data_IF_658917519852
#
_entry.id   IF_658917519852
#
_cell.length_a   1.000
_cell.length_b   1.000
_cell.length_c   1.000
_cell.angle_alpha   90.00
_cell.angle_beta   90.00
_cell.angle_gamma   90.00
#
_symmetry.space_group_name_H-M   'P 1'
#
loop_
_entity.id
_entity.type
_entity.pdbx_description
1 polymer ?
#
# COMPACT_ATOMS: atom_id res chain seq x y z
N UNK A 1 14.29 11.76 8.42
CA UNK A 1 14.44 12.11 7.04
C UNK A 1 13.18 11.10 6.62
N UNK A 2 12.10 11.93 6.41
CA UNK A 2 10.63 11.36 5.62
C UNK A 2 10.97 10.48 4.64
N UNK A 3 9.96 9.96 4.47
CA UNK A 3 9.88 9.19 3.24
C UNK A 3 9.25 10.16 2.13
N UNK A 4 8.97 10.50 0.99
CA UNK A 4 8.27 11.16 0.06
C UNK A 4 7.56 10.26 -0.87
N UNK A 5 6.55 10.92 -1.18
CA UNK A 5 5.68 9.93 -2.57
C UNK A 5 6.79 10.78 -3.61
N UNK A 6 6.99 10.34 -4.58
CA UNK A 6 6.67 10.78 -5.81
C UNK A 6 5.94 10.82 -7.03
N UNK A 7 5.08 10.15 -6.60
CA UNK A 7 4.08 10.12 -7.96
C UNK A 7 2.87 10.11 -6.77
N UNK A 8 1.60 11.04 -7.97
CA UNK A 8 0.54 11.26 -7.30
C UNK A 8 -0.18 10.09 -6.62
N UNK A 9 -1.27 10.04 -5.87
CA UNK A 9 -2.06 9.05 -4.81
C UNK A 9 -2.87 8.09 -6.18
N UNK A 10 -3.03 8.52 -7.43
CA UNK A 10 -3.83 8.15 -8.48
C UNK A 10 -3.28 7.84 -9.75
N UNK A 11 -1.76 7.78 -9.22
CA UNK A 11 -0.70 7.32 -10.16
C UNK A 11 -0.87 5.50 -10.31
N UNK A 12 -0.83 4.69 -11.43
CA UNK A 12 -0.76 3.28 -11.43
C UNK A 12 0.47 2.51 -10.64
N UNK A 13 1.52 3.40 -10.55
CA UNK A 13 2.68 3.07 -10.04
C UNK A 13 2.82 3.86 -8.74
N UNK A 14 3.45 3.58 -7.87
CA UNK A 14 3.61 4.40 -6.51
C UNK A 14 4.97 4.39 -6.26
N UNK A 15 5.77 5.58 -6.32
CA UNK A 15 6.97 5.50 -6.50
C UNK A 15 7.43 6.23 -5.09
N UNK A 16 8.61 6.15 -4.34
CA UNK A 16 9.12 6.87 -3.09
C UNK A 16 10.26 6.93 -3.06
N UNK A 17 10.38 7.92 -2.23
CA UNK A 17 11.84 8.56 -2.21
C UNK A 17 12.55 8.37 -0.39
N UNK A 18 13.39 7.41 -0.47
CA UNK A 18 13.94 6.71 0.85
C UNK A 18 15.12 8.11 0.92
N UNK A 19 15.54 8.83 1.71
CA UNK A 19 17.46 9.47 1.59
C UNK A 19 17.41 9.72 0.50
N UNK A 20 16.63 10.40 -0.55
CA UNK A 20 16.89 10.74 -1.72
C UNK A 20 17.34 9.99 -3.16
N UNK A 21 17.13 8.65 -2.22
CA UNK A 21 17.37 7.32 -3.16
C UNK A 21 15.56 6.91 -3.51
N UNK A 22 15.28 6.56 -4.44
CA UNK A 22 13.99 6.27 -5.30
C UNK A 22 13.75 4.79 -5.03
N UNK A 23 12.59 4.79 -4.36
CA UNK A 23 12.14 2.99 -4.74
C UNK A 23 10.72 3.24 -5.01
N UNK A 24 10.62 1.52 -5.22
CA UNK A 24 9.41 1.45 -5.87
C UNK A 24 8.52 0.77 -4.79
N UNK A 25 7.25 0.40 -4.87
CA UNK A 25 6.16 -0.68 -4.45
C UNK A 25 6.67 -2.25 -4.12
N UNK A 26 8.05 -2.42 -5.43
CA UNK A 26 8.37 -3.62 -5.57
C UNK A 26 9.43 -4.15 -4.84
N UNK A 27 9.75 -3.17 -4.31
CA UNK A 27 11.21 -2.79 -3.14
C UNK A 27 10.92 -3.51 -2.04
N UNK A 28 9.19 -3.32 -1.48
CA UNK A 28 8.50 -3.09 0.19
C UNK A 28 8.78 -4.83 0.15
N UNK A 29 8.91 -4.83 1.11
CA UNK A 29 8.54 -6.50 2.07
C UNK A 29 7.33 -6.45 3.13
N UNK A 30 6.71 -7.44 3.01
CA UNK A 30 5.92 -7.75 3.63
C UNK A 30 6.21 -9.33 4.87
N UNK A 31 6.19 -9.39 6.00
CA UNK A 31 6.47 -9.89 6.78
C UNK A 31 7.99 -10.44 6.66
N UNK A 32 9.07 -9.37 6.32
CA UNK A 32 10.34 -10.11 5.78
C UNK A 32 10.39 -10.60 4.70
N UNK A 33 9.29 -10.29 3.68
CA UNK A 33 9.69 -11.47 2.35
C UNK A 33 9.18 -10.47 1.60
N UNK A 34 10.04 -10.04 0.16
CA UNK A 34 9.67 -9.62 -0.85
C UNK A 34 8.75 -10.69 -1.62
N UNK A 35 8.75 -9.26 -2.82
CA UNK A 35 7.74 -9.99 -3.69
C UNK A 35 6.25 -10.42 -3.65
N UNK A 36 6.12 -10.12 -2.36
CA UNK A 36 4.74 -10.61 -2.25
C UNK A 36 3.97 -9.53 -2.12
N UNK A 37 4.42 -8.20 -1.99
CA UNK A 37 3.63 -6.86 -2.06
C UNK A 37 3.03 -6.52 -3.44
N UNK A 38 1.85 -6.27 -3.50
CA UNK A 38 1.29 -5.99 -4.62
C UNK A 38 2.64 -4.59 -5.33
N UNK A 39 2.68 -4.61 -6.64
CA UNK A 39 3.77 -3.48 -7.60
C UNK A 39 3.00 -2.56 -7.74
N UNK A 40 1.30 -2.24 -7.18
CA UNK A 40 0.43 -1.07 -7.27
C UNK A 40 0.19 -0.34 -5.96
N UNK A 41 -0.43 0.09 -5.63
CA UNK A 41 -1.20 1.07 -4.31
C UNK A 41 -1.48 -0.08 -3.30
N UNK A 42 -0.56 -0.20 -2.30
CA UNK A 42 -0.66 -1.23 -1.16
C UNK A 42 -1.82 -0.69 0.04
N UNK A 43 -2.61 -1.97 0.01
CA UNK A 43 -3.59 -1.24 1.11
C UNK A 43 -3.13 -1.24 2.42
N UNK A 44 -2.83 -0.01 3.27
CA UNK A 44 -2.25 0.13 4.45
C UNK A 44 -3.56 -0.59 5.69
N UNK A 45 -4.75 -0.74 5.07
CA UNK A 45 -5.49 -1.25 5.91
C UNK A 45 -5.69 -2.73 7.19
N UNK A 46 -4.56 -3.35 5.84
CA UNK A 46 -4.27 -4.58 6.24
C UNK A 46 -2.82 -4.81 7.51
N UNK A 47 -2.34 -3.44 7.51
CA UNK A 47 -0.86 -3.57 8.59
C UNK A 47 -0.81 -2.63 9.35
N UNK A 48 -0.62 -3.75 10.64
CA UNK A 48 -0.19 -3.09 12.52
C UNK A 48 1.14 -1.97 11.97
N UNK A 49 2.01 -2.01 11.54
CA UNK A 49 3.29 -1.08 11.03
C UNK A 49 3.49 -1.00 10.17
N UNK A 50 4.69 -0.34 10.05
CA UNK A 50 5.67 -0.04 8.60
C UNK A 50 6.77 0.29 9.68
N UNK A 51 7.85 -0.58 9.10
CA UNK A 51 9.24 -0.29 9.34
C UNK A 51 9.97 -0.09 8.48
N UNK A 52 10.88 1.01 8.65
CA UNK A 52 11.94 1.50 8.05
C UNK A 52 13.51 1.03 8.33
N UNK A 53 13.88 0.51 7.99
CA UNK A 53 15.16 -0.55 7.82
C UNK A 53 16.09 0.50 7.01
N UNK A 54 17.54 1.25 7.79
CA UNK A 54 18.38 2.35 6.98
C UNK A 54 19.34 2.02 6.94
N UNK A 55 20.25 2.01 5.39
CA UNK A 55 21.21 1.23 5.33
C UNK A 55 21.42 -0.31 4.93
N UNK A 56 21.95 -0.68 4.08
CA UNK A 56 22.33 -2.02 3.62
C UNK A 56 22.20 -3.24 4.67
N UNK A 57 20.80 -3.53 4.46
CA UNK A 57 20.35 -4.54 5.49
C UNK A 57 20.04 -5.89 4.55
N UNK A 58 20.68 -6.25 3.62
CA UNK A 58 20.75 -7.20 2.86
C UNK A 58 21.06 -8.70 3.87
N UNK A 59 22.05 -8.48 4.63
CA UNK A 59 21.90 -9.96 5.46
C UNK A 59 20.63 -10.17 6.20
N UNK A 60 19.84 -9.00 6.60
CA UNK A 60 19.01 -9.54 7.56
C UNK A 60 17.60 -9.75 6.83
N UNK A 61 17.47 -8.27 5.61
CA UNK A 61 16.19 -8.60 4.75
C UNK A 61 16.31 -9.45 3.30
N UNK A 62 17.26 -9.85 2.97
CA UNK A 62 17.74 -10.41 1.99
C UNK A 62 17.52 -9.32 0.83
N UNK A 63 17.64 -9.30 -0.52
CA UNK A 63 17.50 -7.95 -1.31
C UNK A 63 16.94 -8.14 -2.23
N UNK A 64 16.54 -6.95 -2.12
CA UNK A 64 14.94 -6.21 -3.03
C UNK A 64 14.70 -6.45 -4.24
N UNK A 65 13.88 -6.78 -5.19
CA UNK A 65 14.00 -7.04 -6.09
C UNK A 65 14.60 -6.36 -7.25
N UNK A 66 14.36 -4.97 -6.67
CA UNK A 66 15.20 -3.91 -8.20
C UNK A 66 16.60 -3.26 -6.78
N UNK A 67 16.68 -3.75 -6.44
CA UNK A 67 18.15 -3.81 -5.42
C UNK A 67 18.53 -1.95 -4.82
N UNK A 68 17.51 -1.98 -4.25
CA UNK A 68 17.62 -0.69 -3.92
C UNK A 68 18.65 -0.42 -2.47
N UNK A 69 19.45 0.13 -2.62
CA UNK A 69 20.41 0.81 -1.36
C UNK A 69 20.10 1.70 -0.58
N UNK A 70 18.81 2.20 -0.85
CA UNK A 70 18.47 3.28 0.22
C UNK A 70 18.38 2.62 1.59
N UNK A 71 17.23 1.32 1.63
CA UNK A 71 17.09 1.09 2.63
C UNK A 71 15.75 -0.42 2.85
N UNK A 72 15.59 -1.00 3.88
CA UNK A 72 14.17 -1.86 3.34
C UNK A 72 13.19 -0.85 3.97
N UNK A 73 11.88 -1.09 3.50
CA UNK A 73 10.42 -1.04 4.14
C UNK A 73 9.54 -1.99 4.29
N UNK A 74 9.44 -2.27 5.31
CA UNK A 74 9.18 -3.64 5.39
C UNK A 74 7.41 -3.58 6.54
N UNK A 75 6.61 -4.15 5.49
CA UNK A 75 4.89 -3.82 6.48
C UNK A 75 4.91 -5.05 7.22
N UNK A 76 4.26 -4.58 8.06
CA UNK A 76 3.94 -6.21 9.13
C UNK A 76 2.24 -6.37 9.06
N UNK A 77 1.65 -7.05 8.61
CA UNK A 77 0.54 -7.45 8.90
C UNK A 77 -0.27 -7.50 9.98
N UNK A 78 -1.60 -7.10 10.13
CA UNK A 78 -2.39 -7.13 11.62
C UNK A 78 -2.29 -8.59 11.66
N UNK A 79 -2.42 -8.75 13.00
CA UNK A 79 -2.50 -9.96 13.92
C UNK A 79 -3.97 -10.09 14.73
N UNK A 80 -4.38 -11.07 15.41
CA UNK A 80 -5.60 -11.23 16.24
C UNK A 80 -5.05 -10.69 17.54
N UNK A 81 -5.62 -9.50 18.49
CA UNK A 81 -4.75 -9.16 19.56
C UNK A 81 -5.17 -9.89 20.59
N UNK A 82 -4.78 -10.19 21.88
CA UNK A 82 -4.91 -11.05 23.03
C UNK A 82 -6.36 -10.88 23.09
N UNK A 83 -6.81 -9.49 23.05
CA UNK A 83 -8.45 -8.62 23.60
C UNK A 83 -9.25 -9.05 22.02
N UNK A 84 -10.35 -8.80 22.39
CA UNK A 84 -11.07 -8.50 20.96
C UNK A 84 -11.37 -7.46 20.42
N UNK A 85 -11.19 -7.06 19.44
CA UNK A 85 -10.78 -5.90 18.85
C UNK A 85 -12.29 -5.91 17.83
N UNK A 86 -13.31 -4.55 17.30
CA UNK A 86 -13.97 -4.29 16.79
C UNK A 86 -14.25 -2.91 16.68
N UNK A 87 -13.49 -2.64 15.62
CA UNK A 87 -13.39 -0.86 15.46
C UNK A 87 -14.27 -1.05 13.56
N UNK A 88 -14.83 0.38 13.74
CA UNK A 88 -15.23 0.49 12.61
C UNK A 88 -15.05 2.45 12.32
N UNK A 89 -13.75 2.85 11.17
CA UNK A 89 -13.76 4.30 11.23
C UNK A 89 -14.44 4.57 9.81
N UNK A 90 -15.28 5.77 9.96
CA UNK A 90 -15.63 6.01 8.45
C UNK A 90 -14.93 7.69 8.10
N UNK A 91 -14.36 7.61 7.19
CA UNK A 91 -14.02 8.54 6.50
C UNK A 91 -14.55 9.23 5.59
N UNK A 92 -15.06 10.41 5.64
CA UNK A 92 -15.24 11.61 4.73
C UNK A 92 -13.87 12.45 4.16
N UNK A 93 -14.34 12.24 2.20
CA UNK A 93 -12.98 13.10 1.97
C UNK A 93 -13.43 14.24 1.02
N UNK A 94 -12.09 14.86 0.16
CA UNK A 94 -12.81 15.76 -0.82
C UNK A 94 -14.01 15.21 -1.84
N UNK A 95 -14.75 16.51 -1.88
CA UNK A 95 -15.92 16.71 -2.68
C UNK A 95 -16.97 15.49 -1.96
N UNK A 96 -17.06 14.52 -2.32
CA UNK A 96 -18.15 13.58 -1.89
C UNK A 96 -17.61 12.01 -2.10
N UNK A 97 -16.42 11.68 -1.64
CA UNK A 97 -15.29 10.53 -1.11
C UNK A 97 -15.77 10.24 0.18
N UNK A 98 -16.48 8.82 0.38
CA UNK A 98 -16.91 8.58 1.43
C UNK A 98 -16.23 6.98 1.93
N UNK A 99 -15.72 6.57 3.16
CA UNK A 99 -15.05 5.24 2.75
C UNK A 99 -15.48 4.91 4.68
N UNK A 100 -15.74 3.89 4.33
CA UNK A 100 -15.63 2.74 5.46
C UNK A 100 -14.81 2.02 5.86
N UNK A 101 -14.62 1.80 6.89
CA UNK A 101 -13.32 0.54 7.17
C UNK A 101 -13.73 -0.21 8.87
N UNK A 102 -13.50 -1.81 8.42
CA UNK A 102 -14.00 -2.80 9.27
C UNK A 102 -12.60 -2.88 9.71
N UNK A 103 -12.21 -3.20 10.86
CA UNK A 103 -11.62 -3.90 11.91
C UNK A 103 -11.78 -5.06 12.58
N UNK A 104 -12.06 -6.62 12.37
CA UNK A 104 -12.31 -7.35 13.46
C UNK A 104 -11.39 -8.09 13.89
N UNK A 105 -11.06 -8.84 15.01
CA UNK A 105 -10.29 -9.85 15.37
C UNK A 105 -10.28 -10.23 16.78
N UNK A 106 -10.33 -11.56 17.09
CA UNK A 106 -10.43 -12.10 18.23
C UNK A 106 -9.68 -13.42 18.28
N UNK A 107 -9.09 -13.89 19.38
CA UNK A 107 -8.46 -15.55 19.58
C UNK A 107 -9.14 -16.37 20.00
N UNK A 108 -9.45 -17.44 19.75
CA UNK A 108 -9.97 -18.48 20.29
C UNK A 108 -9.44 -19.50 20.68
N UNK A 109 -10.14 -20.40 21.71
CA UNK A 109 -9.58 -21.46 22.48
C UNK A 109 -9.35 -21.28 23.60
N UNK A 110 -9.03 -22.07 24.78
CA UNK A 110 -8.98 -22.02 25.98
C UNK A 110 -7.71 -21.11 26.35
N UNK A 111 -6.35 -21.77 25.63
CA UNK A 111 -4.83 -20.78 25.65
C UNK A 111 -5.27 -19.94 24.92
N UNK A 112 -6.49 -19.51 23.90
CA UNK A 112 -6.12 -18.35 22.83
C UNK A 112 -4.94 -18.28 21.60
N UNK A 113 -4.94 -19.79 21.08
CA UNK A 113 -3.93 -19.89 20.25
C UNK A 113 -4.44 -19.12 18.70
N UNK A 114 -5.45 -20.00 18.81
CA UNK A 114 -6.41 -19.10 17.30
C UNK A 114 -6.14 -18.08 17.01
N UNK A 115 -6.33 -17.35 16.27
CA UNK A 115 -5.56 -15.73 16.05
C UNK A 115 -6.69 -15.64 14.62
N UNK A 116 -7.79 -14.86 14.15
CA UNK A 116 -8.24 -14.72 13.21
C UNK A 116 -8.79 -12.79 13.13
N UNK A 117 -8.13 -12.11 12.31
CA UNK A 117 -8.06 -10.77 11.92
C UNK A 117 -8.94 -10.53 10.48
N UNK A 118 -10.20 -9.84 10.58
CA UNK A 118 -10.42 -9.08 9.13
C UNK A 118 -10.43 -7.95 8.84
N UNK A 119 -9.90 -7.62 8.05
CA UNK A 119 -10.41 -6.01 7.55
C UNK A 119 -11.05 -6.05 6.37
N UNK A 120 -11.52 -4.76 6.37
CA UNK A 120 -12.62 -5.13 4.89
C UNK A 120 -12.86 -2.98 4.74
N UNK A 121 -12.47 -2.60 3.80
CA UNK A 121 -12.45 -1.51 3.58
C UNK A 121 -13.65 -1.22 2.33
N UNK A 122 -14.48 -0.16 1.92
CA UNK A 122 -14.87 0.01 1.19
C UNK A 122 -15.65 1.20 1.18
N UNK A 123 -14.95 2.03 -0.21
CA UNK A 123 -15.00 3.58 -0.36
C UNK A 123 -15.29 4.10 -1.80
N UNK A 124 -16.05 4.71 -2.17
CA UNK A 124 -16.92 5.62 -3.14
C UNK A 124 -16.66 6.77 -3.42
N UNK A 125 -16.61 7.71 -4.31
CA UNK A 125 -16.88 8.90 -4.88
C UNK A 125 -16.14 9.68 -5.39
N UNK A 126 -16.49 11.38 -5.73
CA UNK A 126 -15.41 12.19 -5.69
C UNK A 126 -14.27 12.85 -5.49
N UNK A 127 -13.13 12.44 -5.70
CA UNK A 127 -11.32 12.98 -5.38
C UNK A 127 -11.69 14.38 -6.11
N UNK A 128 -10.68 14.97 -5.24
CA UNK A 128 -9.84 16.42 -5.44
C UNK A 128 -9.95 17.16 -6.90
N UNK A 129 -9.43 16.24 -7.76
CA UNK A 129 -9.66 16.90 -9.16
C UNK A 129 -10.97 16.89 -9.88
N UNK A 130 -11.41 17.51 -10.97
CA UNK A 130 -12.61 17.89 -11.53
C UNK A 130 -12.68 16.03 -12.43
N UNK A 131 -14.08 16.12 -12.38
CA UNK A 131 -14.21 14.86 -12.83
C UNK A 131 -13.56 13.14 -12.38
N UNK A 132 -12.76 13.32 -11.31
CA UNK A 132 -11.99 12.38 -10.78
C UNK A 132 -12.56 11.50 -9.74
N UNK A 133 -12.95 10.09 -9.80
CA UNK A 133 -13.76 9.27 -9.37
C UNK A 133 -12.91 7.96 -9.12
N UNK A 134 -12.68 7.72 -7.71
CA UNK A 134 -12.71 6.35 -6.99
C UNK A 134 -13.30 5.69 -6.12
N UNK A 135 -13.30 4.48 -6.69
CA UNK A 135 -14.00 3.37 -6.08
C UNK A 135 -12.97 2.50 -5.55
N UNK A 136 -13.00 2.17 -4.00
CA UNK A 136 -11.38 1.68 -3.38
C UNK A 136 -12.57 0.21 -2.55
N UNK A 137 -12.27 -1.16 -3.06
CA UNK A 137 -12.25 -1.92 -1.95
C UNK A 137 -11.38 -2.69 -1.62
N UNK A 138 -11.11 -3.16 -0.46
CA UNK A 138 -10.44 -4.24 0.51
C UNK A 138 -11.13 -4.84 1.23
N UNK A 139 -10.75 -6.39 1.45
CA UNK A 139 -10.94 -7.42 1.85
C UNK A 139 -9.38 -8.17 2.47
N UNK A 140 -9.15 -8.44 3.36
CA UNK A 140 -7.48 -9.21 3.91
C UNK A 140 -8.30 -9.95 5.42
N UNK A 141 -8.28 -11.10 5.26
CA UNK A 141 -8.09 -12.23 6.64
C UNK A 141 -6.55 -12.32 6.76
N UNK A 142 -6.39 -12.87 8.04
CA UNK A 142 -5.27 -12.86 9.17
C UNK A 142 -5.73 -13.74 9.71
N UNK A 143 -4.76 -14.92 9.57
CA UNK A 143 -5.51 -16.30 10.32
C UNK A 143 -3.52 -16.53 11.23
N UNK A 144 -3.67 -16.62 12.51
CA UNK A 144 -2.70 -17.50 12.82
C UNK A 144 -2.79 -18.39 14.01
N UNK A 145 -1.86 -19.40 14.34
CA UNK A 145 -1.92 -20.19 15.12
C UNK A 145 -0.31 -19.82 16.29
N UNK A 146 -0.53 -20.28 17.42
CA UNK A 146 0.41 -19.94 18.41
C UNK A 146 0.76 -21.61 19.43
N UNK A 147 1.69 -22.19 18.11
CA UNK A 147 1.67 -23.39 19.39
C UNK A 147 3.01 -23.35 20.61
N UNK A 148 3.34 -24.62 21.25
CA UNK A 148 4.04 -24.53 22.06
C UNK A 148 5.90 -24.70 21.19
N UNK A 149 5.76 -25.17 20.08
CA UNK A 149 6.91 -25.33 19.45
C UNK A 149 6.71 -24.75 17.76
N UNK A 150 5.94 -24.79 17.51
CA UNK A 150 5.59 -23.93 16.39
C UNK A 150 4.34 -22.73 16.26
N UNK A 151 4.61 -21.91 15.06
CA UNK A 151 3.72 -20.48 15.15
C UNK A 151 3.42 -21.02 13.57
N UNK A 152 2.46 -21.02 13.14
CA UNK A 152 1.95 -20.70 11.95
C UNK A 152 0.89 -19.51 11.57
N UNK A 153 1.36 -18.91 10.13
CA UNK A 153 0.50 -17.49 10.03
C UNK A 153 0.22 -17.53 8.53
N UNK A 154 -1.13 -16.99 7.83
CA UNK A 154 -1.32 -17.17 6.59
C UNK A 154 -2.74 -15.47 6.72
N UNK A 155 -1.84 -15.02 5.61
CA UNK A 155 -2.69 -14.02 4.97
C UNK A 155 -3.33 -14.44 3.98
N UNK A 156 -4.40 -13.51 3.19
CA UNK A 156 -5.13 -13.56 2.47
C UNK A 156 -5.49 -12.57 1.54
N UNK A 157 -5.38 -11.71 1.13
CA UNK A 157 -5.82 -9.93 0.46
C UNK A 157 -6.77 -10.46 -0.80
N UNK A 158 -7.85 -9.39 -1.00
CA UNK A 158 -8.32 -9.08 -2.28
C UNK A 158 -8.24 -7.09 -2.40
N UNK A 159 -7.87 -6.27 -3.24
CA UNK A 159 -7.81 -5.22 -3.17
C UNK A 159 -8.31 -4.70 -4.51
N UNK A 160 -9.07 -3.80 -4.68
CA UNK A 160 -9.54 -3.67 -5.90
C UNK A 160 -9.79 -1.87 -6.09
N UNK A 161 -8.92 -0.95 -6.94
CA UNK A 161 -8.83 0.42 -6.90
C UNK A 161 -9.04 0.77 -8.13
N UNK A 162 -10.47 1.49 -8.34
CA UNK A 162 -10.76 1.61 -9.78
C UNK A 162 -10.74 2.86 -9.34
N UNK A 163 -9.98 3.90 -10.23
CA UNK A 163 -10.13 5.44 -10.71
C UNK A 163 -10.38 5.71 -11.87
N UNK A 164 -11.35 6.75 -12.16
CA UNK A 164 -12.21 7.24 -13.16
C UNK A 164 -11.72 8.76 -13.58
N UNK A 165 -11.04 9.16 -14.46
CA UNK A 165 -10.78 10.64 -14.61
C UNK A 165 -9.25 10.90 -13.78
N UNK A 166 -8.69 9.60 -13.63
CA UNK A 166 -7.22 9.91 -13.22
C UNK A 166 -5.70 10.47 -14.15
N UNK A 167 -4.90 11.11 -13.58
CA UNK A 167 -3.70 12.17 -14.12
C UNK A 167 -3.03 10.79 -15.03
N UNK A 168 -3.25 10.71 -16.50
CA UNK A 168 -1.90 9.99 -16.65
C UNK A 168 -0.55 10.35 -16.72
N UNK A 169 -0.13 9.55 -16.52
CA UNK A 169 1.36 9.62 -15.81
C UNK A 169 2.19 9.12 -16.88
N UNK A 170 2.87 10.86 -17.79
CA UNK A 170 3.93 10.87 -18.56
C UNK A 170 4.93 10.23 -18.60
N UNK A 171 5.69 9.15 -19.37
CA UNK A 171 7.36 8.74 -18.45
C UNK A 171 8.02 9.46 -20.12
N UNK A 172 8.94 10.20 -19.90
CA UNK A 172 9.77 10.68 -21.12
C UNK A 172 11.20 9.73 -21.05
N UNK A 173 11.09 8.37 -22.06
CA UNK A 173 12.35 7.65 -21.70
C UNK A 173 13.55 8.51 -22.27
N UNK A 174 13.12 9.53 -23.39
CA UNK A 174 14.11 10.00 -24.05
C UNK A 174 15.18 11.27 -23.42
N UNK A 175 14.59 11.33 -22.12
CA UNK A 175 15.37 13.06 -21.56
C UNK A 175 15.29 14.03 -22.33
N UNK A 176 16.36 14.96 -22.45
CA UNK A 176 16.25 16.19 -23.34
C UNK A 176 16.27 15.94 -24.77
N UNK A 177 15.89 14.53 -25.50
CA UNK A 177 16.00 14.76 -26.68
C UNK A 177 14.60 15.28 -27.61
N UNK A 178 14.74 15.99 -28.22
CA UNK A 178 13.34 16.59 -29.24
C UNK A 178 13.40 15.77 -30.40
N UNK A 179 12.13 15.30 -30.01
CA UNK A 179 11.61 13.97 -31.39
C UNK A 179 11.04 15.24 -32.56
N UNK A 180 12.26 15.05 -33.25
CA UNK A 180 11.32 15.90 -34.50
C UNK A 180 9.85 15.65 -34.86
N UNK A 181 9.15 16.63 -35.33
CA UNK A 181 7.97 16.43 -35.47
C UNK A 181 6.59 16.07 -34.45
N UNK A 182 6.80 16.09 -32.88
CA UNK A 182 5.85 15.95 -31.74
C UNK A 182 6.69 17.60 -31.53
N UNK A 183 5.18 18.33 -32.00
CA UNK A 183 5.41 19.71 -31.16
C UNK A 183 5.47 19.13 -29.57
N UNK A 184 5.63 20.68 -29.18
CA UNK A 184 5.48 20.78 -27.48
C UNK A 184 4.98 19.74 -26.64
N UNK A 185 4.94 19.20 -26.03
CA UNK A 185 4.13 18.30 -25.29
C UNK A 185 3.18 19.04 -24.50
N UNK A 186 1.89 18.73 -24.85
CA UNK A 186 0.89 20.12 -24.05
C UNK A 186 0.79 19.90 -22.68
N UNK A 187 0.83 21.60 -22.25
CA UNK A 187 0.87 21.64 -21.01
C UNK A 187 -0.46 20.71 -20.59
N UNK A 188 -0.26 19.59 -19.31
CA UNK A 188 -1.81 19.41 -18.65
C UNK A 188 -2.98 20.22 -18.74
N UNK A 189 -3.98 19.79 -19.65
CA UNK A 189 -5.39 20.83 -19.78
C UNK A 189 -5.80 21.40 -18.71
N UNK A 190 -5.32 22.97 -18.36
CA UNK A 190 -5.96 23.67 -17.22
C UNK A 190 -7.49 23.41 -16.76
N UNK A 191 -7.55 22.59 -15.50
CA UNK A 191 -8.97 22.22 -15.19
C UNK A 191 -9.28 23.93 -15.01
N UNK A 192 -10.61 24.04 -15.39
CA UNK A 192 -11.06 24.65 -15.68
C UNK A 192 -12.31 25.03 -14.69
#
# INVERSE_FOLDING_TARGET
>A
SAIVFTTNKNHLLQNFNLRGLDMTAMDIATNGLYGIAPANAVPVEMFERIEVLRGPNVLLSGMPPLSSVAGTVNMVTKRALAQPIADLTLTYGSKSYFQGHADVGKRFGDEKRLGVRFNGVYGDGEMGAKDESQKRQVGALALDYIGDRARFSFDLYNSVNKIDGGSPGMFNFLGNASIPGVGTLLAPPKGD
#
